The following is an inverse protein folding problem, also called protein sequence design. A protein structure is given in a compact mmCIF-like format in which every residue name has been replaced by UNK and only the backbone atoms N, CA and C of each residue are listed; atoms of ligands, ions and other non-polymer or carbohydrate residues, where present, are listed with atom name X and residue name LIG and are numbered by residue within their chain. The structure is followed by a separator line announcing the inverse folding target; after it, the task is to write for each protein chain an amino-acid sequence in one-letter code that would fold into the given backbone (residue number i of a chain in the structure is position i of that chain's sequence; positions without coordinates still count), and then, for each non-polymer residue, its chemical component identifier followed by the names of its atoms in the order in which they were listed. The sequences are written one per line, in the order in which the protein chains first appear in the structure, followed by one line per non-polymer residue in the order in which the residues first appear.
data_IF_850750525663
#
_entry.id   IF_850750525663
#
_cell.length_a   1.000
_cell.length_b   1.000
_cell.length_c   1.000
_cell.angle_alpha   90.00
_cell.angle_beta   90.00
_cell.angle_gamma   90.00
#
_symmetry.space_group_name_H-M   'P 1'
#
loop_
_entity.id
_entity.type
_entity.pdbx_description
1 polymer ?
#
# COMPACT_ATOMS: atom_id res chain seq x y z
N UNK A 1 28.35 31.76 -51.13
CA UNK A 1 29.23 30.09 -50.42
C UNK A 1 30.27 29.27 -51.63
N UNK A 2 31.13 29.78 -50.99
CA UNK A 2 32.49 29.34 -51.72
C UNK A 2 32.33 28.22 -51.71
N UNK A 3 32.79 27.33 -52.99
CA UNK A 3 32.72 25.78 -53.02
C UNK A 3 33.46 25.31 -51.55
N UNK A 4 34.42 25.53 -51.06
CA UNK A 4 35.53 25.29 -50.26
C UNK A 4 34.47 25.19 -48.88
N UNK A 5 33.42 25.92 -48.51
CA UNK A 5 32.52 26.07 -47.62
C UNK A 5 31.49 25.05 -47.68
N UNK A 6 30.81 25.13 -48.70
CA UNK A 6 30.00 23.55 -48.96
C UNK A 6 30.47 21.89 -48.46
N UNK A 7 31.89 22.13 -48.83
CA UNK A 7 32.29 20.61 -48.80
C UNK A 7 32.90 20.69 -46.90
N UNK A 8 33.05 21.68 -46.36
CA UNK A 8 33.03 21.64 -44.92
C UNK A 8 31.75 21.21 -44.31
N UNK A 9 30.63 21.95 -44.66
CA UNK A 9 29.56 22.04 -43.85
C UNK A 9 28.89 20.55 -44.76
N UNK A 10 29.53 20.07 -45.80
CA UNK A 10 28.81 18.36 -45.93
C UNK A 10 29.61 17.23 -45.01
N UNK A 11 30.92 17.77 -44.98
CA UNK A 11 32.49 16.99 -43.89
C UNK A 11 31.36 16.93 -42.21
N UNK A 12 31.43 18.21 -41.87
CA UNK A 12 30.76 18.06 -40.87
C UNK A 12 29.54 17.57 -40.43
N UNK A 13 28.53 17.65 -41.20
CA UNK A 13 27.01 17.53 -41.58
C UNK A 13 27.56 15.02 -41.36
N UNK A 14 28.18 14.57 -42.25
CA UNK A 14 28.54 13.45 -42.13
C UNK A 14 29.02 13.18 -40.64
N UNK A 15 30.11 13.60 -40.39
CA UNK A 15 30.85 13.25 -38.98
C UNK A 15 29.31 13.45 -38.04
N UNK A 16 28.67 14.36 -37.86
CA UNK A 16 27.51 14.26 -36.82
C UNK A 16 26.11 12.94 -37.55
N UNK A 17 26.23 12.78 -38.66
CA UNK A 17 25.56 11.10 -38.20
C UNK A 17 26.38 10.33 -38.07
N UNK A 18 27.17 9.96 -38.37
CA UNK A 18 28.38 8.95 -37.58
C UNK A 18 28.15 8.98 -36.14
N UNK A 19 28.51 10.25 -35.52
CA UNK A 19 28.70 10.37 -34.34
C UNK A 19 27.47 9.77 -33.50
N UNK A 20 25.86 10.38 -34.39
CA UNK A 20 24.54 9.72 -34.00
C UNK A 20 24.49 8.09 -33.85
N UNK A 21 25.17 7.42 -34.90
CA UNK A 21 24.77 5.96 -35.16
C UNK A 21 25.35 5.98 -34.09
N UNK A 22 26.88 5.99 -34.07
CA UNK A 22 27.39 5.61 -32.87
C UNK A 22 27.10 5.30 -31.75
N UNK A 23 26.92 6.14 -31.20
CA UNK A 23 25.94 6.14 -29.95
C UNK A 23 24.83 5.95 -29.74
N UNK A 24 23.68 5.45 -31.06
CA UNK A 24 22.87 4.73 -31.22
C UNK A 24 23.49 2.94 -30.66
N UNK A 25 24.18 2.66 -31.42
CA UNK A 25 24.71 1.12 -31.42
C UNK A 25 25.26 1.15 -29.70
N UNK A 26 25.96 1.84 -29.37
CA UNK A 26 26.47 1.61 -27.86
C UNK A 26 25.14 1.27 -26.92
N UNK A 27 24.21 2.17 -27.39
CA UNK A 27 22.67 2.46 -25.99
C UNK A 27 21.94 0.77 -26.48
N UNK A 28 22.07 0.04 -27.61
CA UNK A 28 21.76 -0.99 -27.70
C UNK A 28 22.52 -2.07 -27.49
N UNK A 29 23.69 -1.79 -27.67
CA UNK A 29 24.71 -2.59 -26.50
C UNK A 29 24.57 -2.62 -25.23
N UNK A 30 24.24 -1.89 -24.28
CA UNK A 30 24.16 -1.79 -23.07
C UNK A 30 22.70 -2.35 -22.81
N UNK A 31 21.31 -1.77 -23.35
CA UNK A 31 20.58 -2.44 -23.34
C UNK A 31 19.87 -4.15 -23.59
N UNK A 32 20.88 -4.51 -24.44
CA UNK A 32 21.22 -5.97 -24.74
C UNK A 32 21.93 -7.02 -23.46
N UNK A 33 22.86 -6.42 -22.81
CA UNK A 33 23.58 -6.69 -21.62
C UNK A 33 22.47 -6.63 -20.22
N UNK A 34 22.01 -5.35 -19.82
CA UNK A 34 21.04 -5.53 -19.14
C UNK A 34 19.86 -6.65 -19.25
N UNK A 35 19.42 -6.58 -20.28
CA UNK A 35 18.27 -7.96 -20.38
C UNK A 35 19.28 -9.65 -20.84
N UNK A 36 20.19 -10.06 -20.63
CA UNK A 36 20.69 -10.56 -20.20
C UNK A 36 21.08 -11.15 -19.16
N UNK A 37 21.42 -9.85 -18.09
CA UNK A 37 21.36 -9.81 -16.85
C UNK A 37 20.09 -9.90 -15.87
N UNK A 38 19.35 -9.65 -16.38
CA UNK A 38 17.55 -9.97 -16.05
C UNK A 38 17.02 -11.34 -16.13
N UNK A 39 17.54 -11.75 -17.18
CA UNK A 39 17.06 -13.56 -17.35
C UNK A 39 17.64 -14.09 -16.68
N UNK A 40 18.99 -14.03 -16.28
CA UNK A 40 20.01 -14.78 -15.74
C UNK A 40 19.65 -14.92 -14.12
N UNK A 41 19.42 -13.64 -13.49
CA UNK A 41 18.46 -13.96 -12.62
C UNK A 41 16.91 -14.52 -12.51
N UNK A 42 16.36 -14.41 -13.16
CA UNK A 42 14.95 -15.00 -13.27
C UNK A 42 15.12 -16.32 -13.47
N UNK A 43 16.36 -17.03 -13.98
CA UNK A 43 16.32 -18.38 -14.33
C UNK A 43 17.09 -18.93 -12.80
N UNK A 44 17.60 -18.16 -12.22
CA UNK A 44 18.11 -18.52 -10.82
C UNK A 44 16.91 -18.38 -9.56
N UNK A 45 16.19 -17.74 -10.10
CA UNK A 45 14.87 -18.05 -8.88
C UNK A 45 14.18 -18.93 -8.88
N UNK A 46 13.87 -19.42 -10.26
CA UNK A 46 13.49 -20.79 -10.88
C UNK A 46 13.95 -22.31 -10.58
N UNK A 47 15.67 -22.09 -10.54
CA UNK A 47 16.26 -23.26 -9.60
C UNK A 47 16.11 -23.36 -8.39
N UNK A 48 15.73 -22.06 -7.36
CA UNK A 48 15.83 -22.21 -5.86
C UNK A 48 14.29 -22.72 -5.60
N UNK A 49 13.02 -21.96 -6.21
CA UNK A 49 11.39 -22.52 -6.23
C UNK A 49 11.51 -24.11 -6.53
N UNK A 50 12.51 -24.87 -7.51
CA UNK A 50 11.88 -25.88 -7.80
C UNK A 50 12.81 -27.14 -6.96
N UNK A 51 13.74 -26.67 -6.24
CA UNK A 51 14.58 -27.64 -5.10
C UNK A 51 13.44 -27.49 -4.13
N UNK A 52 12.55 -26.93 -3.37
CA UNK A 52 11.75 -27.47 -2.71
C UNK A 52 10.50 -28.27 -2.71
N UNK A 53 10.09 -29.04 -3.93
CA UNK A 53 9.39 -29.52 -4.39
C UNK A 53 9.12 -30.79 -4.56
N UNK A 54 10.64 -31.36 -4.18
CA UNK A 54 10.76 -33.25 -4.46
C UNK A 54 11.57 -33.94 -3.57
N UNK A 55 10.16 -34.41 -2.45
CA UNK A 55 10.83 -35.30 -1.52
C UNK A 55 9.54 -35.63 -0.80
N UNK A 56 8.09 -36.38 -1.29
CA UNK A 56 7.15 -37.07 -1.05
C UNK A 56 6.98 -38.06 -1.28
N UNK A 57 7.97 -39.04 -1.18
CA UNK A 57 7.15 -40.76 -1.43
C UNK A 57 8.60 -41.55 -0.48
N UNK A 58 8.35 -41.97 0.51
CA UNK A 58 9.37 -42.80 1.40
C UNK A 58 8.84 -42.96 2.97
N UNK A 59 8.39 -43.75 3.10
CA UNK A 59 8.17 -44.56 4.53
C UNK A 59 9.27 -44.32 5.97
N UNK A 60 8.70 -44.37 6.96
CA UNK A 60 9.96 -45.14 8.22
C UNK A 60 11.32 -44.35 8.30
N UNK A 61 10.96 -43.15 9.38
CA UNK A 61 12.07 -43.39 10.58
C UNK A 61 11.94 -42.47 11.45
N UNK A 62 11.13 -42.63 12.93
CA UNK A 62 11.10 -41.94 14.07
C UNK A 62 12.73 -41.15 14.16
N UNK A 63 12.54 -40.18 13.82
CA UNK A 63 13.45 -39.11 14.43
C UNK A 63 12.38 -37.34 14.82
N UNK A 64 12.11 -37.93 16.12
CA UNK A 64 11.43 -36.49 17.04
C UNK A 64 12.19 -35.18 16.43
N UNK A 65 12.25 -34.78 15.72
CA UNK A 65 12.61 -33.45 15.34
C UNK A 65 11.71 -32.36 15.91
N UNK A 66 12.08 -31.63 17.10
CA UNK A 66 11.98 -30.98 17.79
C UNK A 66 10.73 -30.07 17.19
N UNK A 67 9.49 -29.53 17.31
CA UNK A 67 8.87 -28.71 16.54
C UNK A 67 9.42 -27.21 16.15
N UNK A 68 10.25 -27.64 14.82
CA UNK A 68 10.46 -26.61 14.36
C UNK A 68 9.23 -25.13 14.05
N UNK A 69 9.37 -24.21 15.73
CA UNK A 69 8.77 -23.40 16.00
C UNK A 69 9.09 -22.71 14.87
N UNK A 70 7.74 -23.12 13.28
CA UNK A 70 7.93 -21.73 12.98
C UNK A 70 8.38 -20.00 13.48
N UNK A 71 9.35 -19.84 13.27
CA UNK A 71 9.99 -18.83 14.01
C UNK A 71 8.82 -17.61 13.38
N UNK A 72 7.09 -17.59 14.64
CA UNK A 72 6.38 -16.77 13.85
C UNK A 72 6.95 -15.60 14.31
N UNK A 73 7.27 -14.94 13.56
CA UNK A 73 7.58 -13.82 12.55
C UNK A 73 7.70 -12.71 13.99
N UNK A 74 8.84 -12.84 14.89
CA UNK A 74 9.26 -12.12 15.90
C UNK A 74 9.97 -10.73 15.45
N UNK A 75 9.70 -10.41 14.55
CA UNK A 75 10.66 -9.22 14.05
C UNK A 75 9.55 -8.95 12.80
N UNK A 76 8.38 -8.88 12.94
CA UNK A 76 7.29 -7.95 12.17
C UNK A 76 7.70 -6.37 12.47
N UNK A 77 8.15 -6.11 13.79
CA UNK A 77 9.16 -4.55 14.29
C UNK A 77 10.33 -4.78 14.33
N UNK A 78 11.15 -5.09 13.33
CA UNK A 78 12.22 -4.56 12.43
C UNK A 78 11.73 -3.32 11.60
N UNK A 79 12.50 -1.76 12.15
CA UNK A 79 12.40 -0.99 11.12
C UNK A 79 13.26 -0.82 10.04
N UNK A 80 13.41 -1.15 8.71
CA UNK A 80 13.96 -1.58 7.68
C UNK A 80 15.15 -0.18 7.77
N UNK A 81 15.77 0.13 8.87
CA UNK A 81 16.52 1.72 8.52
C UNK A 81 18.08 1.13 8.05
N UNK A 82 17.99 1.77 6.99
CA UNK A 82 20.05 1.70 6.08
C UNK A 82 20.56 2.46 6.86
N UNK A 83 21.70 2.50 7.35
CA UNK A 83 22.71 3.22 7.57
C UNK A 83 23.65 3.41 6.36
N UNK A 84 23.63 4.36 4.99
CA UNK A 84 24.99 3.99 4.31
C UNK A 84 25.60 4.73 4.84
N UNK A 85 26.99 4.27 4.90
CA UNK A 85 27.97 4.39 5.73
C UNK A 85 29.07 5.58 4.76
N UNK A 86 28.86 5.36 3.49
CA UNK A 86 30.04 6.75 2.40
C UNK A 86 29.63 7.75 2.84
N UNK A 87 28.01 8.30 2.66
CA UNK A 87 26.96 9.30 3.09
C UNK A 87 26.82 9.94 4.02
N UNK A 88 27.05 9.02 5.47
CA UNK A 88 26.40 8.89 6.70
C UNK A 88 24.86 9.36 6.36
N UNK A 89 24.17 9.14 5.48
CA UNK A 89 22.86 9.46 5.41
C UNK A 89 21.79 8.23 5.72
N UNK A 90 20.68 8.12 6.90
CA UNK A 90 19.89 7.59 7.19
C UNK A 90 18.91 7.26 6.49
N UNK A 91 18.42 6.18 5.91
CA UNK A 91 17.07 6.41 5.02
C UNK A 91 16.17 5.01 5.57
N UNK A 92 14.87 4.80 5.52
CA UNK A 92 14.08 3.82 6.05
C UNK A 92 13.83 3.27 4.41
N UNK A 93 13.71 1.49 4.42
CA UNK A 93 13.28 1.62 2.94
C UNK A 93 13.99 1.86 1.41
N UNK A 94 15.33 2.47 1.74
CA UNK A 94 15.64 3.77 1.00
C UNK A 94 15.44 4.84 0.31
N UNK A 95 13.75 5.50 1.53
CA UNK A 95 12.88 6.86 1.43
C UNK A 95 13.87 7.44 2.44
N UNK A 96 13.83 9.25 1.92
CA UNK A 96 14.53 10.21 2.80
C UNK A 96 14.03 10.27 4.39
N UNK A 97 14.96 10.16 5.31
CA UNK A 97 13.82 10.72 6.29
C UNK A 97 13.99 12.26 6.81
N UNK A 98 12.81 12.87 6.71
CA UNK A 98 12.51 14.20 7.47
C UNK A 98 11.28 14.42 8.54
N UNK A 99 11.77 15.37 8.51
CA UNK A 99 10.95 16.01 10.11
C UNK A 99 9.11 15.88 8.98
N UNK A 100 8.28 15.51 10.37
CA UNK A 100 6.94 15.77 10.34
C UNK A 100 6.55 17.04 9.70
N UNK A 101 5.71 17.72 8.76
CA UNK A 101 5.59 18.68 8.34
C UNK A 101 4.90 19.54 9.75
N UNK A 102 4.73 20.87 9.83
CA UNK A 102 4.25 21.59 10.76
C UNK A 102 2.60 21.33 11.09
N UNK A 103 1.98 21.32 9.84
CA UNK A 103 0.92 21.59 9.00
C UNK A 103 0.01 19.99 9.63
N UNK A 104 0.57 18.75 9.40
CA UNK A 104 0.29 17.62 10.02
C UNK A 104 0.48 17.37 11.64
N UNK A 105 1.35 18.35 12.16
CA UNK A 105 1.57 17.72 13.91
C UNK A 105 0.54 18.75 14.34
N UNK A 106 -0.17 19.77 13.72
CA UNK A 106 -0.14 20.66 14.35
C UNK A 106 -2.30 20.37 14.33
N UNK A 107 -2.62 19.40 13.36
CA UNK A 107 -4.00 18.70 13.20
C UNK A 107 -4.24 17.96 14.72
N UNK A 108 -5.26 17.94 15.06
CA UNK A 108 -5.81 17.85 16.35
C UNK A 108 -5.89 16.56 16.47
N UNK A 109 -6.32 15.44 15.75
CA UNK A 109 -6.12 14.33 15.84
C UNK A 109 -4.68 13.63 15.81
N UNK A 110 -3.89 14.43 15.56
CA UNK A 110 -2.08 14.20 15.71
C UNK A 110 -1.85 14.25 17.43
N UNK A 111 -2.25 15.24 17.78
CA UNK A 111 -1.71 16.18 19.17
C UNK A 111 -2.71 15.13 19.69
N UNK A 112 -3.65 14.82 19.53
CA UNK A 112 -4.99 13.74 20.50
C UNK A 112 -4.13 12.57 20.86
N UNK A 113 -3.59 11.67 19.64
CA UNK A 113 -3.29 10.44 19.63
C UNK A 113 -1.41 10.59 20.09
N UNK A 114 -0.45 11.40 19.55
CA UNK A 114 0.61 11.28 19.74
C UNK A 114 0.99 12.29 20.42
N UNK A 115 0.46 13.62 21.16
CA UNK A 115 0.55 14.42 22.06
C UNK A 115 1.32 15.60 22.07
N UNK A 116 2.46 15.75 22.64
CA UNK A 116 3.69 16.62 22.81
C UNK A 116 5.15 16.71 21.88
N UNK A 117 4.80 14.91 21.70
CA UNK A 117 5.62 13.79 21.12
C UNK A 117 5.45 14.29 19.59
N UNK A 118 4.69 14.42 19.11
CA UNK A 118 4.48 14.72 16.98
C UNK A 118 5.50 15.68 17.11
N UNK A 119 6.03 16.47 17.56
CA UNK A 119 6.59 17.58 17.33
C UNK A 119 8.14 17.71 16.75
N UNK A 120 8.58 16.18 17.72
CA UNK A 120 10.37 16.11 17.31
C UNK A 120 10.03 14.62 16.23
N UNK A 121 8.71 13.99 15.70
CA UNK A 121 8.73 13.03 15.01
C UNK A 121 9.59 13.07 13.83
N UNK A 122 9.88 12.33 13.11
CA UNK A 122 10.31 12.18 11.49
C UNK A 122 9.68 11.27 10.98
N UNK A 123 9.36 11.24 9.93
CA UNK A 123 8.77 10.15 8.92
C UNK A 123 9.91 10.23 7.53
N UNK A 124 9.00 8.68 6.98
CA UNK A 124 9.31 9.02 5.18
C UNK A 124 8.12 9.19 4.09
N UNK A 125 8.20 9.69 3.46
CA UNK A 125 7.36 9.96 2.59
C UNK A 125 7.60 8.43 1.93
N UNK A 126 6.43 7.74 1.73
CA UNK A 126 5.91 6.52 0.81
C UNK A 126 5.46 6.62 -0.26
N UNK A 127 4.41 7.47 -0.39
CA UNK A 127 4.03 7.87 -1.75
C UNK A 127 3.40 9.34 -1.48
N UNK A 128 3.43 10.05 -2.68
CA UNK A 128 2.34 11.11 -2.82
C UNK A 128 1.61 11.32 -4.12
N UNK A 129 0.57 11.71 -4.06
CA UNK A 129 -0.14 12.26 -5.02
C UNK A 129 -0.89 13.48 -5.08
N UNK A 130 -1.83 13.86 -5.93
CA UNK A 130 -1.98 15.50 -5.92
C UNK A 130 -2.66 16.02 -4.32
N UNK A 131 -3.40 15.31 -3.93
CA UNK A 131 -4.02 15.66 -2.72
C UNK A 131 -3.84 14.55 -1.61
N UNK A 132 -2.99 13.85 -1.55
CA UNK A 132 -2.81 12.86 -0.67
C UNK A 132 -1.39 12.28 -0.40
N UNK A 133 -0.42 12.89 0.69
CA UNK A 133 0.22 12.37 1.25
C UNK A 133 0.85 10.81 2.47
N UNK A 134 1.27 10.08 2.25
CA UNK A 134 0.96 8.90 2.72
C UNK A 134 3.13 9.20 3.65
N UNK A 135 2.61 9.32 4.73
CA UNK A 135 4.29 9.34 5.65
C UNK A 135 3.96 8.39 6.81
N UNK A 136 5.05 7.35 6.50
CA UNK A 136 5.35 6.67 7.58
C UNK A 136 6.56 7.44 8.72
N UNK A 137 6.16 6.79 10.06
CA UNK A 137 6.48 7.42 11.38
C UNK A 137 7.57 6.84 11.19
N UNK A 138 8.84 7.61 11.85
CA UNK A 138 9.76 6.51 12.17
C UNK A 138 10.15 6.53 13.48
N UNK A 139 10.31 5.40 14.15
CA UNK A 139 10.32 4.97 15.68
C UNK A 139 8.90 4.37 15.61
N UNK A 140 7.68 4.14 15.24
CA UNK A 140 6.11 4.18 15.26
C UNK A 140 6.04 2.72 14.17
N UNK A 141 5.51 1.88 14.06
CA UNK A 141 4.90 1.10 12.98
C UNK A 141 3.18 2.01 12.75
N UNK A 142 3.00 3.15 12.73
CA UNK A 142 2.06 4.42 11.93
C UNK A 142 2.48 4.74 10.89
N UNK A 143 1.44 4.71 9.69
CA UNK A 143 1.02 5.51 8.25
C UNK A 143 0.05 6.51 9.25
N UNK A 144 0.61 8.04 8.48
CA UNK A 144 0.14 9.21 8.44
C UNK A 144 -0.46 9.45 6.93
N UNK A 145 -1.66 9.40 6.51
CA UNK A 145 -2.86 10.04 5.38
C UNK A 145 -2.88 11.27 5.65
N UNK A 146 -2.34 12.04 5.15
CA UNK A 146 -2.87 13.78 5.20
C UNK A 146 -3.01 13.76 3.85
N UNK A 147 -4.22 14.37 3.66
CA UNK A 147 -4.98 15.31 2.72
C UNK A 147 -4.95 16.34 2.80
N UNK A 148 -4.46 17.39 1.93
CA UNK A 148 -4.47 18.45 1.41
C UNK A 148 -6.04 19.25 1.01
N UNK A 149 -6.87 18.72 0.65
CA UNK A 149 -7.94 18.77 0.04
C UNK A 149 -9.22 18.05 1.11
N UNK A 150 -10.07 18.30 1.16
CA UNK A 150 -10.83 17.51 1.67
C UNK A 150 -11.68 16.63 0.44
N UNK A 151 -11.69 15.37 1.56
CA UNK A 151 -12.06 14.48 0.19
C UNK A 151 -13.67 14.50 0.32
N UNK A 152 -14.01 14.64 -0.80
CA UNK A 152 -15.47 15.08 -1.07
C UNK A 152 -16.06 13.25 -1.66
N UNK A 153 -15.46 12.53 -2.07
CA UNK A 153 -16.18 11.25 -2.30
C UNK A 153 -16.98 11.21 -1.22
N UNK A 154 -18.23 10.75 -1.74
CA UNK A 154 -19.02 10.13 -0.77
C UNK A 154 -18.47 8.91 -0.97
N UNK A 155 -18.60 7.66 -0.11
CA UNK A 155 -18.21 6.17 -0.37
C UNK A 155 -19.59 5.92 -1.27
N UNK A 156 -19.12 5.07 -2.41
CA UNK A 156 -19.94 4.51 -2.89
C UNK A 156 -20.95 3.87 -2.20
N UNK A 157 -22.62 4.07 -1.90
CA UNK A 157 -23.89 3.44 -1.77
C UNK A 157 -23.94 1.86 -2.57
N UNK A 158 -23.23 0.47 -2.25
CA UNK A 158 -23.58 -0.08 -2.94
C UNK A 158 -25.05 -0.99 -2.76
N UNK A 159 -25.23 -1.01 -1.63
CA UNK A 159 -26.24 -1.75 -1.22
C UNK A 159 -27.84 -0.13 -1.24
N UNK A 160 -28.87 -0.84 -1.44
CA UNK A 160 -30.37 -0.68 -1.79
C UNK A 160 -31.21 -1.17 -0.77
N UNK A 161 -30.91 -2.50 -0.37
CA UNK A 161 -31.70 -3.14 0.79
C UNK A 161 -31.53 -2.37 2.34
N UNK A 162 -32.76 -1.62 2.42
CA UNK A 162 -32.59 -1.26 3.97
C UNK A 162 -32.55 -2.47 5.19
N UNK A 163 -31.55 -2.67 6.41
CA UNK A 163 -31.78 -3.49 7.09
C UNK A 163 -33.59 -3.55 8.03
N UNK A 164 -34.10 -4.60 7.72
CA UNK A 164 -35.11 -4.79 9.13
C UNK A 164 -35.18 -5.87 10.17
N UNK A 165 -34.92 -6.02 10.82
CA UNK A 165 -34.83 -7.27 11.58
C UNK A 165 -36.39 -8.03 11.48
N UNK A 166 -37.36 -7.29 11.41
CA UNK A 166 -38.69 -8.07 10.73
C UNK A 166 -38.24 -8.89 9.24
N UNK A 167 -37.72 -8.41 8.67
CA UNK A 167 -37.68 -8.87 7.55
C UNK A 167 -36.59 -9.37 6.47
N UNK A 168 -35.72 -9.61 7.39
CA UNK A 168 -34.66 -10.92 6.99
C UNK A 168 -34.70 -12.11 6.46
N UNK A 169 -33.87 -12.70 5.74
CA UNK A 169 -34.37 -13.77 5.43
C UNK A 169 -33.86 -14.95 6.36
N UNK A 170 -34.51 -16.13 6.58
CA UNK A 170 -33.81 -17.38 7.23
C UNK A 170 -32.59 -17.72 7.54
N UNK A 171 -31.84 -17.72 6.72
CA UNK A 171 -30.21 -17.65 6.77
C UNK A 171 -29.56 -16.31 7.51
N UNK A 172 -30.21 -15.07 7.28
CA UNK A 172 -29.58 -13.92 7.98
C UNK A 172 -30.39 -13.55 9.04
N UNK A 173 -30.69 -14.60 10.39
CA UNK A 173 -31.43 -13.88 11.40
C UNK A 173 -30.50 -14.20 12.70
N UNK A 174 -29.30 -14.53 12.23
CA UNK A 174 -28.44 -14.44 13.08
C UNK A 174 -27.47 -13.25 13.32
N UNK A 175 -27.80 -12.38 12.11
CA UNK A 175 -27.54 -10.82 12.07
C UNK A 175 -28.19 -10.08 13.01
N UNK A 176 -29.35 -10.19 13.47
CA UNK A 176 -30.43 -9.44 14.20
C UNK A 176 -29.75 -9.63 15.49
N UNK A 177 -29.89 -10.97 15.96
CA UNK A 177 -29.37 -11.17 17.60
C UNK A 177 -27.72 -10.58 17.91
N UNK A 178 -26.50 -10.48 16.78
CA UNK A 178 -25.59 -9.56 16.81
C UNK A 178 -25.26 -8.42 16.67
N UNK A 179 -26.19 -7.94 15.84
CA UNK A 179 -25.93 -6.66 15.16
C UNK A 179 -27.40 -5.83 16.09
N UNK A 180 -28.33 -6.03 16.46
CA UNK A 180 -29.31 -5.33 17.61
C UNK A 180 -29.06 -4.35 18.81
N UNK A 181 -28.39 -5.25 19.51
CA UNK A 181 -27.63 -4.80 20.40
C UNK A 181 -26.56 -3.25 20.46
N UNK A 182 -25.97 -3.43 18.78
CA UNK A 182 -24.86 -2.15 18.50
C UNK A 182 -25.63 -1.17 18.30
N UNK A 183 -26.75 -1.73 17.13
CA UNK A 183 -27.63 -0.72 16.65
C UNK A 183 -28.51 0.58 17.61
N UNK A 184 -29.18 -0.24 18.60
CA UNK A 184 -29.80 0.10 19.98
C UNK A 184 -29.02 1.03 20.64
N UNK A 185 -27.50 0.81 20.61
CA UNK A 185 -26.62 1.47 21.78
C UNK A 185 -26.26 2.36 21.10
N UNK A 186 -25.68 2.38 19.73
CA UNK A 186 -25.04 3.49 19.14
C UNK A 186 -25.79 4.17 18.22
N UNK A 187 -26.84 3.52 17.16
CA UNK A 187 -27.59 4.10 16.12
C UNK A 187 -28.87 4.49 16.08
N UNK A 188 -29.54 4.13 17.61
CA UNK A 188 -30.96 4.25 17.46
C UNK A 188 -31.03 5.68 18.35
N UNK A 189 -30.68 6.80 17.82
CA UNK A 189 -30.56 8.51 17.98
C UNK A 189 -32.07 9.11 17.87
N UNK A 190 -33.39 9.36 18.72
CA UNK A 190 -34.68 9.04 18.23
C UNK A 190 -34.84 10.26 17.84
N UNK A 191 -34.04 11.67 17.51
CA UNK A 191 -33.81 12.41 16.87
C UNK A 191 -33.83 12.01 15.53
N UNK A 192 -32.96 11.11 14.98
CA UNK A 192 -32.71 10.63 13.92
C UNK A 192 -31.89 9.33 13.57
N UNK A 193 -32.89 8.31 13.72
CA UNK A 193 -32.21 6.74 13.44
C UNK A 193 -31.52 7.08 12.01
N UNK A 194 -30.26 6.34 12.34
CA UNK A 194 -29.06 5.53 10.86
C UNK A 194 -29.68 4.89 10.47
N UNK A 195 -29.88 5.26 8.93
CA UNK A 195 -30.22 3.94 7.88
C UNK A 195 -29.24 2.80 7.76
N UNK A 196 -29.25 1.84 7.91
CA UNK A 196 -28.23 0.53 7.31
C UNK A 196 -28.41 0.05 6.25
N UNK A 197 -28.22 0.01 5.57
CA UNK A 197 -28.14 -0.86 4.00
C UNK A 197 -27.24 -2.43 4.02
N UNK A 198 -28.14 -3.43 3.55
CA UNK A 198 -27.79 -4.76 3.29
C UNK A 198 -27.63 -5.00 2.00
N UNK A 199 -27.03 -6.23 1.34
CA UNK A 199 -26.94 -6.42 -0.18
C UNK A 199 -28.15 -7.01 -0.56
N UNK A 200 -28.66 -6.72 -1.87
CA UNK A 200 -30.14 -7.59 -2.03
C UNK A 200 -30.27 -8.55 -1.92
N UNK A 201 -29.75 -9.49 -2.32
CA UNK A 201 -29.53 -10.98 -2.71
C UNK A 201 -29.59 -11.50 -0.92
N UNK A 202 -30.10 -12.36 -0.37
CA UNK A 202 -29.95 -12.82 0.67
C UNK A 202 -28.89 -13.99 0.82
N UNK A 203 -28.57 -13.68 1.98
CA UNK A 203 -26.49 -14.18 2.44
C UNK A 203 -26.91 -15.97 2.24
N UNK A 204 -26.01 -16.78 1.90
CA UNK A 204 -25.86 -17.92 1.83
C UNK A 204 -25.82 -18.61 3.08
N UNK A 205 -26.69 -19.73 3.19
CA UNK A 205 -26.99 -20.01 4.73
C UNK A 205 -25.85 -20.53 5.68
N UNK A 206 -24.66 -20.72 4.60
CA UNK A 206 -23.21 -20.96 5.51
C UNK A 206 -22.67 -19.54 5.51
N UNK A 207 -23.07 -18.32 5.39
CA UNK A 207 -22.17 -17.33 5.50
C UNK A 207 -21.79 -16.91 6.98
N UNK A 208 -20.72 -17.10 7.38
CA UNK A 208 -20.45 -16.39 8.75
C UNK A 208 -20.11 -14.52 8.82
N UNK A 209 -19.78 -13.93 7.94
CA UNK A 209 -19.94 -13.06 7.75
C UNK A 209 -20.83 -11.99 6.75
N UNK A 210 -21.50 -10.95 7.70
CA UNK A 210 -22.29 -9.86 6.54
C UNK A 210 -21.77 -8.78 6.25
N UNK A 211 -21.62 -8.02 5.31
CA UNK A 211 -21.17 -6.88 5.25
C UNK A 211 -22.83 -5.32 4.84
N UNK A 212 -22.74 -4.82 5.74
CA UNK A 212 -23.53 -3.70 6.20
C UNK A 212 -22.82 -2.20 5.92
N UNK A 213 -23.65 -0.96 5.22
CA UNK A 213 -23.36 0.21 5.27
C UNK A 213 -24.20 1.00 5.95
N UNK A 214 -23.52 1.97 6.53
CA UNK A 214 -24.63 2.64 7.66
C UNK A 214 -24.12 4.08 7.19
N UNK A 215 -24.83 5.20 6.92
CA UNK A 215 -24.61 6.69 6.58
C UNK A 215 -24.95 7.33 8.02
N UNK A 216 -23.85 8.22 8.52
CA UNK A 216 -24.16 8.71 9.53
C UNK A 216 -24.21 10.06 8.53
N UNK A 217 -25.30 10.79 9.32
CA UNK A 217 -25.54 12.75 8.60
C UNK A 217 -24.50 13.24 9.08
N UNK A 218 -24.14 12.61 10.46
CA UNK A 218 -23.41 13.78 11.73
C UNK A 218 -22.07 14.18 11.41
N UNK A 219 -21.31 13.19 10.90
CA UNK A 219 -19.84 12.69 10.22
C UNK A 219 -19.51 13.79 9.32
N UNK A 220 -20.82 14.07 8.75
CA UNK A 220 -20.82 15.17 7.49
C UNK A 220 -20.06 16.54 7.67
N UNK A 221 -20.84 17.27 9.06
CA UNK A 221 -21.04 18.47 9.47
C UNK A 221 -20.27 18.84 10.20
N UNK A 222 -18.99 18.00 11.05
CA UNK A 222 -18.12 18.41 11.75
C UNK A 222 -16.49 18.62 10.88
N UNK A 223 -16.15 20.04 10.10
CA UNK A 223 -15.03 19.90 9.64
C UNK A 223 -15.25 21.49 9.39
#
# INVERSE_FOLDING_TARGET
PTPEQKQADEQAAQEKKEKERNQRLERKQKALELAKVKRSRKDQRKEEEQKDGEDEDGDAKRRKKAPRVKKKDLDSRRMDLELNLQTYQLTLRSSNLMALEYDVVQDPDMKEVFKEEAVSMQCAAVDNAEHRMWLRLVGRDHDVHWWTTADTQRAEQTFDREYDPGELYPSEEWIRDLFEPIRLLFYNCPCRPTPVYMPEEALPGDAAVASMIAWDQKAATVR
#
